data_IF_686967274837
#
_entry.id   IF_686967274837
#
_cell.length_a   1.000
_cell.length_b   1.000
_cell.length_c   1.000
_cell.angle_alpha   90.00
_cell.angle_beta   90.00
_cell.angle_gamma   90.00
#
_symmetry.space_group_name_H-M   'P 1'
#
loop_
_entity.id
_entity.type
_entity.pdbx_description
1 polymer ?
#
# COMPACT_ATOMS: atom_id res chain seq x y z
N UNK A 1 -8.32 14.20 -18.01
CA UNK A 1 -8.26 12.84 -18.54
C UNK A 1 -7.75 12.30 -17.40
N UNK A 2 -8.32 10.57 -17.97
CA UNK A 2 -7.57 9.54 -16.59
C UNK A 2 -6.89 8.28 -17.63
N UNK A 3 -5.70 7.78 -16.91
CA UNK A 3 -5.35 6.56 -17.59
C UNK A 3 -6.61 5.46 -17.62
N UNK A 4 -6.11 4.59 -18.71
CA UNK A 4 -7.15 3.41 -19.05
C UNK A 4 -6.83 2.84 -17.96
N UNK A 5 -8.15 1.83 -17.13
CA UNK A 5 -8.07 0.70 -16.12
C UNK A 5 -6.72 0.35 -16.21
N UNK A 6 -6.42 -0.19 -15.18
CA UNK A 6 -5.57 -1.28 -14.94
C UNK A 6 -5.57 -2.35 -14.45
N UNK A 7 -5.11 -3.25 -13.96
CA UNK A 7 -6.08 -4.86 -13.31
C UNK A 7 -5.09 -5.45 -13.02
N UNK A 8 -4.39 -5.66 -11.74
CA UNK A 8 -3.77 -6.34 -11.40
C UNK A 8 -4.30 -7.54 -10.55
N UNK A 9 -3.49 -8.94 -10.47
CA UNK A 9 -3.77 -10.28 -10.09
C UNK A 9 -2.52 -10.71 -8.81
N UNK A 10 -3.38 -10.30 -7.56
CA UNK A 10 -1.97 -10.96 -6.17
C UNK A 10 -2.26 -12.15 -6.32
N UNK A 11 -1.57 -13.24 -6.27
CA UNK A 11 -1.46 -14.12 -5.75
C UNK A 11 -0.85 -14.55 -4.42
N UNK A 12 -1.15 -15.68 -3.58
CA UNK A 12 -0.53 -16.40 -2.90
C UNK A 12 1.29 -15.85 -2.66
N UNK A 13 1.40 -15.06 -1.87
CA UNK A 13 2.54 -14.50 -0.92
C UNK A 13 3.13 -13.25 -2.20
N UNK A 14 2.48 -12.98 -3.34
CA UNK A 14 2.25 -11.88 -3.56
C UNK A 14 2.26 -10.56 -3.07
N UNK A 15 2.83 -8.99 -3.24
CA UNK A 15 2.74 -8.11 -2.81
C UNK A 15 3.61 -7.26 -3.47
N UNK A 16 3.39 -5.87 -3.22
CA UNK A 16 3.59 -4.64 -3.38
C UNK A 16 4.46 -3.92 -2.64
N UNK A 17 5.81 -3.46 -3.13
CA UNK A 17 6.34 -2.58 -1.96
C UNK A 17 6.05 -1.22 -1.61
N UNK A 18 6.61 -0.73 -1.22
CA UNK A 18 5.84 0.76 -0.45
C UNK A 18 6.33 1.79 -1.60
N UNK A 19 5.38 2.67 -2.67
CA UNK A 19 5.54 3.33 -3.44
C UNK A 19 4.99 4.68 -3.35
N UNK A 20 5.05 5.41 -4.17
CA UNK A 20 3.87 6.25 -4.62
C UNK A 20 3.41 6.58 -5.95
N UNK A 21 2.20 6.90 -6.17
CA UNK A 21 1.89 6.51 -7.57
C UNK A 21 2.55 7.47 -8.70
N UNK A 22 2.28 8.69 -8.39
CA UNK A 22 2.74 10.16 -8.92
C UNK A 22 4.28 10.38 -8.47
N UNK A 23 4.92 10.75 -10.34
CA UNK A 23 5.89 11.18 -9.56
C UNK A 23 6.32 12.39 -10.60
N UNK A 24 6.39 13.40 -10.43
CA UNK A 24 6.00 14.40 -11.76
C UNK A 24 7.60 15.11 -12.30
N UNK A 25 8.73 14.41 -11.14
CA UNK A 25 10.03 14.63 -11.95
C UNK A 25 10.44 13.40 -12.99
N UNK A 26 9.65 12.62 -12.88
CA UNK A 26 9.94 11.35 -14.24
C UNK A 26 8.50 11.67 -15.30
N UNK A 27 8.19 12.71 -15.10
CA UNK A 27 6.43 13.14 -15.96
C UNK A 27 5.28 12.03 -15.81
N UNK A 28 5.29 11.08 -14.41
CA UNK A 28 3.89 11.15 -14.15
C UNK A 28 2.51 11.61 -12.68
N UNK A 29 2.46 12.35 -13.46
CA UNK A 29 1.67 13.49 -12.52
C UNK A 29 0.33 12.49 -12.82
N UNK A 30 -0.13 11.90 -11.52
CA UNK A 30 -1.29 11.47 -11.16
C UNK A 30 -2.02 11.77 -9.56
N UNK A 31 -3.13 13.16 -9.78
CA UNK A 31 -3.55 13.95 -8.49
C UNK A 31 -4.11 12.92 -7.77
N UNK A 32 -4.70 11.95 -8.17
CA UNK A 32 -5.38 10.81 -7.24
C UNK A 32 -5.39 9.58 -7.88
N UNK A 33 -5.38 8.27 -6.66
CA UNK A 33 -5.61 6.99 -7.38
C UNK A 33 -7.28 6.74 -6.89
N UNK A 34 -7.63 5.31 -7.67
CA UNK A 34 -8.42 4.83 -7.32
C UNK A 34 -8.39 3.39 -7.53
N UNK A 35 -8.27 2.81 -6.32
CA UNK A 35 -8.31 1.57 -6.00
C UNK A 35 -9.60 0.62 -6.24
N UNK A 36 -10.00 -0.49 -7.00
CA UNK A 36 -10.75 -0.95 -6.69
C UNK A 36 -10.40 -2.38 -6.61
N UNK A 37 -11.39 -3.04 -5.81
CA UNK A 37 -11.01 -4.41 -5.47
C UNK A 37 -12.13 -5.62 -5.92
N UNK A 38 -11.60 -6.36 -6.77
CA UNK A 38 -12.33 -7.60 -7.99
C UNK A 38 -12.89 -8.56 -6.88
N UNK A 39 -12.08 -9.07 -5.82
CA UNK A 39 -12.06 -10.27 -5.32
C UNK A 39 -11.55 -10.16 -3.89
N UNK A 40 -12.17 -11.07 -2.73
CA UNK A 40 -11.82 -10.99 -1.55
C UNK A 40 -10.79 -12.14 -0.86
N UNK A 41 -9.39 -11.87 -0.96
CA UNK A 41 -9.07 -13.25 -0.33
C UNK A 41 -9.14 -13.63 1.06
N UNK A 42 -9.10 -14.93 1.33
CA UNK A 42 -9.38 -15.27 2.96
C UNK A 42 -8.58 -14.81 3.78
N UNK A 43 -7.47 -14.71 3.49
CA UNK A 43 -6.11 -13.98 4.49
C UNK A 43 -5.37 -13.23 3.95
N UNK A 44 -4.67 -12.03 4.00
CA UNK A 44 -3.97 -10.85 3.62
C UNK A 44 -4.21 -9.69 2.40
N UNK A 45 -3.30 -9.69 1.51
CA UNK A 45 -3.76 -8.77 0.58
C UNK A 45 -4.07 -7.26 1.13
N UNK A 46 -4.12 -6.56 2.54
CA UNK A 46 -4.61 -5.48 2.80
C UNK A 46 -3.53 -4.65 1.96
N UNK A 47 -4.47 -3.06 1.46
CA UNK A 47 -3.93 -1.77 1.40
C UNK A 47 -3.41 -1.06 2.32
N UNK A 48 -2.16 -0.86 2.88
CA UNK A 48 -2.00 0.14 4.03
C UNK A 48 -1.26 1.14 3.33
N UNK A 49 -1.29 2.06 4.37
CA UNK A 49 -1.51 3.60 3.94
C UNK A 49 -0.49 3.92 5.34
N UNK A 50 0.91 3.31 5.34
CA UNK A 50 1.73 3.45 6.22
C UNK A 50 1.82 4.45 7.37
N UNK A 51 1.15 5.96 7.31
CA UNK A 51 1.40 7.17 8.00
C UNK A 51 1.85 7.29 9.40
N UNK A 52 3.14 7.81 9.49
CA UNK A 52 4.23 7.24 10.71
C UNK A 52 4.37 6.47 11.09
N UNK A 53 4.34 5.45 10.04
CA UNK A 53 5.31 4.11 10.13
C UNK A 53 6.48 3.86 8.68
N UNK A 54 7.37 3.45 9.23
CA UNK A 54 8.04 2.67 7.86
C UNK A 54 8.22 1.95 7.25
N UNK A 55 7.24 1.32 6.32
CA UNK A 55 7.15 0.36 5.58
C UNK A 55 7.59 0.37 4.36
N UNK A 56 8.51 1.00 4.11
CA UNK A 56 9.22 1.42 2.26
C UNK A 56 10.05 0.09 2.44
N UNK A 57 10.29 0.06 0.70
CA UNK A 57 11.21 -1.19 0.54
C UNK A 57 12.35 -0.93 0.35
N UNK A 58 13.00 -1.60 2.00
CA UNK A 58 14.39 -1.63 2.14
C UNK A 58 14.08 -2.76 3.34
N UNK A 59 15.23 -3.17 3.88
CA UNK A 59 16.01 -4.19 5.12
C UNK A 59 15.01 -3.58 6.15
N UNK A 60 14.79 -3.87 7.11
CA UNK A 60 14.01 -4.05 8.24
C UNK A 60 14.29 -5.22 9.52
N UNK A 61 14.38 -4.84 10.59
CA UNK A 61 14.45 -5.84 11.81
C UNK A 61 13.07 -5.76 12.51
N UNK A 62 12.93 -7.51 12.29
CA UNK A 62 11.37 -7.72 12.58
C UNK A 62 11.39 -7.17 14.66
N UNK A 63 10.56 -6.49 14.89
CA UNK A 63 10.49 -5.61 16.41
C UNK A 63 10.64 -7.28 17.45
N UNK A 64 10.19 -8.13 17.19
CA UNK A 64 9.43 -9.36 18.37
C UNK A 64 10.64 -10.38 18.14
N UNK A 65 10.98 -10.72 16.98
CA UNK A 65 11.61 -12.00 16.40
C UNK A 65 13.06 -11.74 15.89
N UNK A 66 13.58 -10.53 15.82
CA UNK A 66 15.09 -9.62 15.28
C UNK A 66 15.01 -10.32 13.82
N UNK A 67 14.34 -11.20 13.09
CA UNK A 67 14.40 -11.44 12.13
C UNK A 67 14.69 -10.06 10.53
N UNK A 68 15.62 -10.29 9.85
CA UNK A 68 15.45 -9.35 8.46
C UNK A 68 14.22 -10.02 7.76
N UNK A 69 13.90 -8.40 7.55
CA UNK A 69 12.09 -8.48 6.87
C UNK A 69 12.67 -7.34 5.82
N UNK A 70 12.44 -7.64 4.58
CA UNK A 70 12.36 -6.79 3.58
C UNK A 70 10.54 -5.95 3.36
N UNK A 71 10.83 -4.77 3.02
CA UNK A 71 9.54 -4.00 2.77
C UNK A 71 8.01 -4.05 3.29
N UNK A 72 7.19 -4.08 2.49
CA UNK A 72 5.91 -3.88 2.76
C UNK A 72 5.74 -5.41 3.84
N UNK A 73 6.58 -6.19 3.83
CA UNK A 73 6.18 -7.49 4.76
C UNK A 73 6.32 -7.20 6.57
N UNK A 74 7.28 -6.25 6.77
CA UNK A 74 7.08 -6.02 7.83
C UNK A 74 5.96 -5.50 8.95
N UNK A 75 5.25 -4.50 8.38
CA UNK A 75 4.01 -3.82 8.46
C UNK A 75 2.85 -4.99 8.42
N UNK A 76 2.96 -5.40 7.28
CA UNK A 76 1.68 -6.43 6.89
C UNK A 76 1.55 -8.02 8.01
N UNK A 77 2.76 -8.24 8.98
CA UNK A 77 3.26 -9.45 10.13
C UNK A 77 2.89 -8.40 11.70
N UNK A 78 3.18 -7.47 11.50
CA UNK A 78 2.81 -6.80 12.78
C UNK A 78 1.40 -5.45 12.85
N UNK A 79 0.46 -5.96 12.52
CA UNK A 79 -0.31 -5.10 12.78
C UNK A 79 -0.85 -4.42 14.13
N UNK A 80 -0.10 -5.05 15.61
CA UNK A 80 -0.43 -4.89 16.37
C UNK A 80 0.76 -3.44 16.82
N UNK A 81 1.60 -3.31 15.94
CA UNK A 81 2.48 -1.72 15.35
C UNK A 81 2.01 -1.22 15.48
N UNK A 82 0.82 -1.08 14.45
CA UNK A 82 0.19 0.08 13.79
C UNK A 82 0.07 1.36 14.34
N UNK A 83 0.61 2.43 13.97
CA UNK A 83 0.48 3.59 14.90
C UNK A 83 -1.11 4.14 14.46
N UNK A 84 -1.60 5.30 15.37
CA UNK A 84 -3.02 5.51 15.10
C UNK A 84 -3.22 6.13 14.01
N UNK A 85 -2.28 6.67 13.56
CA UNK A 85 -2.20 7.27 11.81
C UNK A 85 -2.14 6.53 10.83
N UNK A 86 -2.27 5.41 10.85
CA UNK A 86 -1.92 4.17 10.10
C UNK A 86 -3.45 4.16 9.34
N UNK A 87 -3.89 3.58 8.31
CA UNK A 87 -4.71 3.23 7.51
C UNK A 87 -4.30 1.68 7.13
N UNK A 88 -5.27 0.58 7.20
CA UNK A 88 -5.21 -0.47 6.81
C UNK A 88 -6.49 -0.79 6.21
N UNK A 89 -6.40 -0.91 4.84
CA UNK A 89 -7.88 -1.73 4.08
C UNK A 89 -7.89 -3.12 3.96
N UNK A 90 -8.98 -3.55 4.47
CA UNK A 90 -9.06 -5.12 3.76
C UNK A 90 -9.75 -5.20 2.93
N UNK A 91 -9.30 -6.02 1.45
CA UNK A 91 -10.03 -6.06 0.73
C UNK A 91 -11.42 -6.69 0.79
N UNK A 92 -12.47 -6.02 0.03
CA UNK A 92 -13.74 -6.68 -0.17
C UNK A 92 -14.15 -6.46 -1.78
N UNK A 93 -15.11 -7.42 -2.47
CA UNK A 93 -15.57 -7.12 -3.35
C UNK A 93 -16.43 -6.55 -3.88
N UNK A 94 -16.12 -5.36 -4.27
CA UNK A 94 -16.69 -4.07 -4.66
C UNK A 94 -16.30 -2.53 -3.98
N UNK A 95 -15.26 -2.94 -2.91
CA UNK A 95 -15.00 -1.94 -2.04
C UNK A 95 -14.37 -1.48 -3.13
N UNK A 96 -13.97 0.36 -2.85
CA UNK A 96 -12.91 1.33 -3.77
C UNK A 96 -12.29 2.18 -2.50
N UNK A 97 -11.02 2.56 -2.63
CA UNK A 97 -9.74 3.38 -2.19
C UNK A 97 -10.01 4.37 -3.41
N UNK A 98 -10.45 5.53 -2.82
CA UNK A 98 -9.72 7.22 -3.57
C UNK A 98 -8.70 7.58 -2.72
N UNK A 99 -7.43 8.02 -3.16
CA UNK A 99 -6.95 8.63 -2.26
C UNK A 99 -5.49 9.72 -2.92
N UNK A 100 -5.92 10.56 -2.38
CA UNK A 100 -4.65 12.05 -3.69
C UNK A 100 -3.31 11.73 -3.45
N UNK A 101 -2.69 11.78 -4.25
CA UNK A 101 -1.27 12.16 -3.99
C UNK A 101 -0.69 13.38 -3.59
N UNK A 102 -1.33 14.27 -4.14
CA UNK A 102 -0.86 15.67 -4.27
C UNK A 102 -1.58 16.56 -2.88
N UNK A 103 -1.30 17.56 -2.68
CA UNK A 103 -2.04 18.43 -1.95
C UNK A 103 -2.67 19.10 -2.40
N UNK A 104 -2.90 20.22 -1.91
CA UNK A 104 -3.93 21.45 -3.01
C UNK A 104 -3.47 22.57 -3.83
N UNK A 105 -2.25 22.40 -3.31
CA UNK A 105 -0.80 23.26 -3.82
C UNK A 105 -0.09 22.71 -5.03
N UNK A 106 -0.48 21.15 -5.39
CA UNK A 106 0.02 20.71 -5.96
C UNK A 106 1.86 19.47 -6.02
N UNK A 107 2.10 19.88 -4.56
CA UNK A 107 3.20 19.51 -3.91
C UNK A 107 2.71 17.93 -3.48
N UNK A 108 3.81 16.75 -3.99
CA UNK A 108 3.59 15.17 -3.50
C UNK A 108 2.69 14.96 -2.07
N UNK A 109 2.42 14.44 -1.76
CA UNK A 109 1.53 14.12 -0.48
C UNK A 109 2.36 13.04 -0.04
N UNK A 110 3.39 12.90 0.74
CA UNK A 110 4.40 11.58 1.22
C UNK A 110 3.45 10.81 1.82
N UNK A 111 2.14 11.05 2.56
CA UNK A 111 1.32 10.05 3.28
C UNK A 111 0.47 9.48 2.21
N UNK A 112 0.26 9.89 0.75
CA UNK A 112 0.13 8.82 0.07
C UNK A 112 0.78 7.29 -0.57
N UNK A 113 1.60 7.40 0.53
CA UNK A 113 2.41 6.20 0.11
C UNK A 113 1.78 4.50 0.80
N UNK A 114 1.93 4.03 -0.15
CA UNK A 114 1.00 2.68 0.49
C UNK A 114 1.76 1.39 -0.21
N UNK A 115 1.23 0.77 0.30
CA UNK A 115 2.02 -0.97 0.09
C UNK A 115 0.56 -1.99 0.18
N UNK A 116 1.03 -3.32 -0.81
CA UNK A 116 0.20 -4.54 -1.14
C UNK A 116 0.49 -5.49 0.10
N UNK A 117 -0.16 -5.80 0.70
CA UNK A 117 -0.02 -7.40 1.34
C UNK A 117 0.32 -8.01 0.92
N UNK A 118 0.95 -9.07 1.02
CA UNK A 118 0.82 -10.34 0.53
C UNK A 118 -0.55 -11.08 1.01
N UNK A 119 -0.50 -11.48 0.27
CA UNK A 119 -2.12 -12.73 0.09
C UNK A 119 -1.72 -13.74 0.68
N UNK A 120 -2.10 -14.22 1.94
CA UNK A 120 -1.36 -15.55 2.26
C UNK A 120 -2.63 -16.80 2.53
N UNK A 121 -3.61 -16.62 2.03
CA UNK A 121 -4.57 -17.31 1.64
C UNK A 121 -5.47 -17.06 0.88
N UNK A 122 -6.13 -17.91 -0.21
CA UNK A 122 -6.64 -17.17 -1.59
C UNK A 122 -7.46 -17.85 -2.34
#
# INVERSE_FOLDING_TARGET
RAESLQIGRYNTTTKYEGHLDSDPGHKVARPYTMLTYLNEPEEGGHTLFPVGRDCGAKWHVHPDTGEKVYGAKLCCETPEKDPPSMVRVRPKLGRAVLFYNHHRDGEKDENALHVACPVTKG
#
